data_IF_798008245727
#
_entry.id   IF_798008245727
#
_cell.length_a   1.000
_cell.length_b   1.000
_cell.length_c   1.000
_cell.angle_alpha   90.00
_cell.angle_beta   90.00
_cell.angle_gamma   90.00
#
_symmetry.space_group_name_H-M   'P 1'
#
loop_
_entity.id
_entity.type
_entity.pdbx_description
1 polymer ?
#
# COMPACT_ATOMS: atom_id res chain seq x y z
N UNK A 1 8.27 17.08 -14.63
CA UNK A 1 7.41 16.36 -13.37
C UNK A 1 7.84 17.15 -12.19
N UNK A 2 7.45 17.70 -11.28
CA UNK A 2 7.62 18.35 -10.31
C UNK A 2 7.63 17.17 -8.93
N UNK A 3 6.89 16.42 -8.79
CA UNK A 3 6.91 15.76 -7.94
C UNK A 3 6.45 14.05 -7.97
N UNK A 4 6.88 13.78 -9.10
CA UNK A 4 7.22 12.11 -9.23
C UNK A 4 5.77 11.10 -8.88
N UNK A 5 4.53 11.78 -9.18
CA UNK A 5 3.62 11.36 -8.63
C UNK A 5 2.60 11.27 -10.10
N UNK A 6 2.03 10.09 -10.15
CA UNK A 6 0.91 10.24 -11.29
C UNK A 6 -0.49 10.38 -10.96
N UNK A 7 -1.11 11.27 -11.53
CA UNK A 7 -2.35 11.28 -10.75
C UNK A 7 -3.73 10.84 -11.94
N UNK A 8 -4.89 10.29 -11.13
CA UNK A 8 -5.87 10.16 -11.99
C UNK A 8 -7.45 10.11 -10.86
N UNK A 9 -8.25 11.05 -11.60
CA UNK A 9 -9.30 10.89 -11.23
C UNK A 9 -10.74 10.70 -12.11
N UNK A 10 -11.81 10.08 -11.64
CA UNK A 10 -12.73 9.20 -12.43
C UNK A 10 -13.88 9.38 -11.69
N UNK A 11 -14.80 9.36 -12.00
CA UNK A 11 -16.52 8.87 -11.15
C UNK A 11 -16.95 7.73 -11.57
N UNK A 12 -16.71 6.53 -10.70
CA UNK A 12 -17.26 5.13 -10.33
C UNK A 12 -18.81 5.29 -10.53
N UNK A 13 -19.21 4.78 -11.89
CA UNK A 13 -20.70 4.72 -11.42
C UNK A 13 -21.74 5.67 -10.58
N UNK A 14 -21.56 6.82 -11.37
CA UNK A 14 -22.11 7.81 -11.03
C UNK A 14 -22.36 7.60 -9.23
N UNK A 15 -21.68 6.53 -8.60
CA UNK A 15 -21.85 6.91 -6.77
C UNK A 15 -20.66 7.30 -6.06
N UNK A 16 -19.57 7.52 -6.87
CA UNK A 16 -18.49 8.03 -5.65
C UNK A 16 -17.33 8.28 -7.19
N UNK A 17 -16.61 9.72 -6.36
CA UNK A 17 -15.35 10.26 -7.17
C UNK A 17 -14.70 9.85 -6.64
N UNK A 18 -13.61 9.42 -7.38
CA UNK A 18 -12.78 8.51 -6.79
C UNK A 18 -10.97 9.13 -7.11
N UNK A 19 -10.29 9.66 -6.25
CA UNK A 19 -9.00 10.50 -6.86
C UNK A 19 -8.17 9.23 -6.37
N UNK A 20 -6.95 9.39 -7.17
CA UNK A 20 -5.80 8.70 -6.34
C UNK A 20 -4.21 9.04 -7.03
N UNK A 21 -3.21 8.54 -6.23
CA UNK A 21 -1.54 9.32 -6.74
C UNK A 21 -0.75 7.91 -6.69
N UNK A 22 -0.21 7.89 -7.42
CA UNK A 22 1.03 6.73 -7.31
C UNK A 22 2.06 7.53 -7.61
N UNK A 23 3.06 6.94 -6.41
CA UNK A 23 4.66 6.96 -6.59
C UNK A 23 5.37 6.09 -6.17
N UNK A 24 6.67 5.89 -6.92
CA UNK A 24 7.77 4.94 -6.30
C UNK A 24 8.31 5.76 -5.57
N UNK A 25 8.60 5.52 -3.92
CA UNK A 25 8.85 6.87 -2.73
C UNK A 25 10.75 6.74 -3.28
N UNK A 26 11.38 8.02 -3.34
CA UNK A 26 12.82 8.27 -3.61
C UNK A 26 13.40 8.06 -2.59
N UNK A 27 12.77 8.10 -1.23
CA UNK A 27 13.10 8.11 0.45
C UNK A 27 12.85 6.75 0.85
N UNK A 28 12.55 6.14 0.05
CA UNK A 28 11.87 4.32 0.49
C UNK A 28 12.69 3.37 -0.78
N UNK A 29 13.52 3.53 -1.57
CA UNK A 29 13.67 2.81 -2.91
C UNK A 29 13.15 1.59 -3.32
N UNK A 30 13.05 0.79 -2.39
CA UNK A 30 12.31 -0.37 -2.41
C UNK A 30 10.55 -0.02 -2.40
N UNK A 31 9.96 1.13 -1.89
CA UNK A 31 8.69 1.08 -1.60
C UNK A 31 7.89 2.09 -3.02
N UNK A 32 7.02 1.64 -2.78
CA UNK A 32 5.56 2.67 -3.55
C UNK A 32 4.81 3.05 -2.83
N UNK A 33 3.99 4.10 -3.04
CA UNK A 33 2.86 4.51 -2.50
C UNK A 33 1.39 4.81 -3.64
N UNK A 34 0.38 4.27 -2.84
CA UNK A 34 -0.75 4.54 -3.91
C UNK A 34 -2.06 5.46 -2.60
N UNK A 35 -2.05 6.38 -2.93
CA UNK A 35 -3.34 7.28 -1.78
C UNK A 35 -4.31 7.60 -2.51
N UNK A 36 -5.35 7.40 -2.16
CA UNK A 36 -6.46 7.15 -2.20
C UNK A 36 -7.29 7.96 -1.61
N UNK A 37 -8.73 8.94 -2.48
CA UNK A 37 -9.57 9.36 -1.60
C UNK A 37 -10.45 9.17 -2.44
N UNK A 38 -11.80 9.12 -1.69
CA UNK A 38 -12.78 8.47 -2.49
C UNK A 38 -14.26 9.40 -1.90
N UNK A 39 -14.97 10.13 -2.34
CA UNK A 39 -16.13 11.36 -1.93
C UNK A 39 -17.47 10.49 -2.62
N UNK A 40 -18.21 9.67 -1.46
CA UNK A 40 -19.44 9.29 -2.08
C UNK A 40 -20.67 10.12 -2.44
N UNK A 41 -20.99 9.98 -3.34
CA UNK A 41 -22.21 10.58 -4.03
C UNK A 41 -23.42 10.18 -3.72
N UNK A 42 -23.32 9.05 -3.25
CA UNK A 42 -24.77 8.39 -2.53
C UNK A 42 -24.22 7.44 -1.54
N UNK A 43 -25.33 7.34 -0.34
CA UNK A 43 -24.97 6.35 0.58
C UNK A 43 -24.16 5.22 -0.07
N UNK A 44 -23.44 4.28 0.47
CA UNK A 44 -22.76 3.78 0.16
C UNK A 44 -22.07 2.50 0.92
N UNK A 45 -21.80 1.64 0.46
CA UNK A 45 -20.34 0.46 1.11
C UNK A 45 -19.66 0.35 0.49
N UNK A 46 -18.52 0.98 0.77
CA UNK A 46 -16.88 0.89 -0.34
C UNK A 46 -16.33 -0.08 0.39
N UNK A 47 -15.75 -1.00 -0.19
CA UNK A 47 -15.40 -2.23 -0.01
C UNK A 47 -13.66 -2.34 -1.01
N UNK A 48 -12.60 -2.29 -0.84
CA UNK A 48 -11.30 -2.07 -1.36
C UNK A 48 -10.44 -3.69 -0.75
N UNK A 49 -9.98 -4.42 -1.35
CA UNK A 49 -9.11 -5.32 -1.62
C UNK A 49 -7.61 -4.80 -2.13
N UNK A 50 -6.82 -5.32 -1.46
CA UNK A 50 -5.19 -5.21 -1.54
C UNK A 50 -4.86 -6.79 -1.89
N UNK A 51 -4.88 -7.37 -3.13
CA UNK A 51 -4.11 -8.57 -3.09
C UNK A 51 -2.40 -7.84 -3.83
N UNK A 52 -1.83 -8.95 -3.53
CA UNK A 52 -0.12 -9.20 -3.86
C UNK A 52 -0.50 -10.50 -5.04
N UNK A 53 -0.48 -10.14 -6.32
CA UNK A 53 -0.69 -11.36 -7.37
C UNK A 53 0.90 -11.69 -8.09
N UNK A 54 0.97 -12.59 -7.61
CA UNK A 54 2.06 -13.28 -8.57
C UNK A 54 2.24 -13.97 -10.19
N UNK A 55 3.38 -13.36 -10.58
CA UNK A 55 2.98 -13.75 -11.98
C UNK A 55 3.07 -15.38 -12.29
N UNK A 56 2.38 -15.70 -13.34
CA UNK A 56 2.51 -17.33 -13.69
C UNK A 56 4.60 -17.96 -14.21
N UNK A 57 4.95 -16.77 -14.35
CA UNK A 57 6.45 -16.95 -14.52
C UNK A 57 7.31 -17.67 -13.10
N UNK A 58 6.85 -17.02 -12.34
CA UNK A 58 7.42 -17.66 -10.70
C UNK A 58 7.42 -18.92 -9.98
N UNK A 59 7.99 -19.37 -9.70
CA UNK A 59 8.22 -20.49 -8.79
C UNK A 59 7.45 -20.27 -7.30
N UNK A 60 6.83 -21.57 -6.64
CA UNK A 60 6.75 -21.66 -5.68
C UNK A 60 6.11 -20.47 -4.64
N UNK A 61 5.04 -19.66 -5.28
CA UNK A 61 4.54 -18.55 -4.73
C UNK A 61 3.52 -18.92 -3.43
N UNK A 62 3.59 -18.35 -2.15
CA UNK A 62 3.38 -17.97 -0.91
C UNK A 62 2.36 -16.99 -0.63
N UNK A 63 1.72 -16.84 0.09
CA UNK A 63 0.70 -15.34 0.77
C UNK A 63 0.67 -15.68 2.28
N UNK A 64 1.16 -14.82 2.99
CA UNK A 64 0.46 -14.74 4.45
C UNK A 64 0.45 -13.33 4.78
N UNK A 65 -0.91 -13.41 5.91
CA UNK A 65 -1.06 -12.05 6.51
C UNK A 65 -0.11 -12.08 7.77
N UNK A 66 0.66 -10.97 8.08
CA UNK A 66 1.37 -10.61 9.27
C UNK A 66 0.39 -9.52 9.83
N UNK A 67 0.28 -9.81 11.11
CA UNK A 67 -0.64 -8.49 12.28
C UNK A 67 1.09 -8.17 12.94
N UNK A 68 1.20 -6.51 13.08
CA UNK A 68 2.53 -6.32 13.61
C UNK A 68 1.36 -4.77 14.69
N UNK A 69 1.72 -4.62 16.08
CA UNK A 69 1.50 -3.60 16.81
C UNK A 69 2.46 -2.21 16.38
N UNK A 70 2.18 -1.14 15.78
CA UNK A 70 2.88 0.07 15.70
C UNK A 70 2.43 1.18 16.18
N UNK A 71 3.13 1.82 16.99
CA UNK A 71 2.90 2.80 18.10
C UNK A 71 1.02 2.29 18.58
N UNK A 72 0.90 1.37 19.36
CA UNK A 72 -0.34 1.09 19.73
C UNK A 72 -1.73 0.34 18.74
N UNK A 73 -1.72 0.38 17.67
CA UNK A 73 -2.41 0.37 16.61
C UNK A 73 -1.63 -1.03 15.63
N UNK A 74 -2.75 -1.84 15.59
CA UNK A 74 -2.42 -3.08 14.77
C UNK A 74 -2.52 -2.92 13.09
N UNK A 75 -1.49 -3.29 11.94
CA UNK A 75 -0.68 -2.97 11.18
C UNK A 75 -1.07 -4.46 10.72
N UNK A 76 -2.00 -4.63 10.15
CA UNK A 76 -2.03 -5.75 8.89
C UNK A 76 -1.32 -5.84 7.79
N UNK A 77 -0.43 -6.78 7.39
CA UNK A 77 0.46 -6.44 6.07
C UNK A 77 -0.37 -8.13 5.59
N UNK A 78 -0.22 -7.35 4.20
CA UNK A 78 -0.53 -9.06 3.60
C UNK A 78 1.05 -9.09 2.69
N UNK A 79 2.30 -10.21 3.24
CA UNK A 79 3.36 -10.51 2.79
C UNK A 79 3.02 -11.99 1.24
N UNK A 80 3.52 -11.52 0.33
CA UNK A 80 3.50 -12.72 -0.92
C UNK A 80 5.26 -12.77 -1.09
N UNK A 81 5.38 -14.00 -1.52
CA UNK A 81 6.97 -14.34 -1.83
C UNK A 81 6.64 -15.20 -3.24
N UNK A 82 7.84 -15.54 -3.82
CA UNK A 82 8.23 -16.30 -5.11
C UNK A 82 9.64 -16.55 -5.08
N UNK A 83 9.66 -17.71 -6.07
CA UNK A 83 11.46 -17.62 -6.67
C UNK A 83 11.21 -16.93 -8.31
N UNK A 84 12.32 -16.15 -8.73
CA UNK A 84 12.23 -15.96 -10.10
C UNK A 84 12.43 -16.85 -10.48
N UNK A 85 12.11 -17.38 -11.84
CA UNK A 85 12.41 -18.18 -12.99
C UNK A 85 13.95 -18.92 -12.92
N UNK A 86 14.29 -18.20 -13.16
CA UNK A 86 15.77 -18.29 -14.11
C UNK A 86 16.90 -18.63 -12.74
N UNK A 87 16.71 -17.90 -12.21
CA UNK A 87 17.83 -18.14 -10.81
C UNK A 87 17.60 -18.66 -9.75
N UNK A 88 16.57 -18.50 -9.46
CA UNK A 88 15.68 -19.32 -8.09
C UNK A 88 16.11 -18.20 -6.97
N UNK A 89 15.76 -16.55 -7.52
CA UNK A 89 16.22 -15.78 -6.35
C UNK A 89 14.55 -15.23 -5.72
N UNK A 90 14.84 -15.12 -4.50
CA UNK A 90 13.45 -14.93 -3.62
C UNK A 90 13.50 -13.40 -3.82
N UNK A 91 12.07 -13.73 -4.19
CA UNK A 91 11.52 -12.15 -3.44
C UNK A 91 10.46 -12.52 -2.92
N UNK A 92 10.02 -11.15 -2.11
CA UNK A 92 8.99 -10.68 -1.43
C UNK A 92 8.56 -9.53 -1.44
N UNK A 93 6.97 -9.32 -1.74
CA UNK A 93 6.38 -8.03 -1.34
C UNK A 93 5.48 -8.17 -0.88
N UNK A 94 5.02 -7.09 0.20
CA UNK A 94 4.59 -6.61 1.24
C UNK A 94 4.02 -5.70 1.18
N UNK A 95 2.53 -5.66 1.84
CA UNK A 95 1.71 -3.98 1.84
C UNK A 95 0.85 -4.07 2.56
N UNK A 96 0.30 -3.01 3.23
CA UNK A 96 -0.66 -3.15 3.94
C UNK A 96 -0.97 -1.51 3.58
N UNK A 97 -2.62 -1.26 4.04
CA UNK A 97 -3.18 0.25 3.65
C UNK A 97 -2.84 0.84 5.46
N UNK A 98 -2.77 2.19 4.99
CA UNK A 98 -2.06 2.83 5.86
C UNK A 98 -3.15 4.39 5.70
N UNK A 99 -3.52 4.55 7.00
CA UNK A 99 -4.85 6.06 7.34
C UNK A 99 -3.85 6.88 8.05
N UNK A 100 -4.46 8.28 7.19
CA UNK A 100 -4.61 9.30 7.99
C UNK A 100 -4.83 9.59 9.37
N UNK A 101 -6.07 9.20 9.74
CA UNK A 101 -6.97 8.84 10.99
C UNK A 101 -7.42 7.56 10.67
N UNK A 102 -7.07 6.61 11.92
CA UNK A 102 -8.15 5.24 11.91
C UNK A 102 -9.80 5.47 11.87
N UNK A 103 -9.67 5.11 10.82
CA UNK A 103 -11.78 4.86 11.03
C UNK A 103 -12.54 4.29 11.84
N UNK A 104 -13.38 4.69 12.63
CA UNK A 104 -14.14 4.20 13.91
C UNK A 104 -14.73 3.17 13.37
N UNK A 105 -15.07 2.44 12.17
CA UNK A 105 -15.55 1.86 11.75
C UNK A 105 -15.39 1.26 10.44
N UNK A 106 -14.52 0.96 10.63
CA UNK A 106 -13.48 -0.48 9.60
C UNK A 106 -13.72 -1.53 9.62
N UNK A 107 -14.19 -2.52 9.31
CA UNK A 107 -13.84 -4.24 8.85
C UNK A 107 -12.73 -4.50 7.97
N UNK A 108 -11.95 -5.35 8.81
CA UNK A 108 -11.05 -6.33 8.08
C UNK A 108 -10.43 -7.18 7.90
N UNK A 109 -11.20 -7.49 6.68
CA UNK A 109 -11.15 -9.27 6.72
C UNK A 109 -9.85 -10.18 6.82
N UNK A 110 -10.14 -10.77 7.67
CA UNK A 110 -8.65 -12.09 7.59
C UNK A 110 -8.63 -12.81 6.31
N UNK A 111 -6.87 -12.80 6.02
CA UNK A 111 -7.05 -13.54 4.60
C UNK A 111 -6.35 -12.74 3.31
N UNK A 112 -7.63 -11.64 3.59
CA UNK A 112 -7.53 -11.07 1.84
C UNK A 112 -7.38 -9.63 2.24
N UNK A 113 -6.65 -9.22 3.12
CA UNK A 113 -6.32 -7.89 3.36
C UNK A 113 -7.25 -6.69 2.52
N UNK A 114 -8.30 -6.77 2.98
CA UNK A 114 -9.85 -6.25 2.11
C UNK A 114 -10.40 -5.49 3.24
N UNK A 115 -10.65 -4.14 3.51
CA UNK A 115 -11.62 -2.95 3.93
C UNK A 115 -12.50 -2.81 3.41
N UNK A 116 -13.77 -2.72 4.44
CA UNK A 116 -14.94 -2.16 4.20
C UNK A 116 -15.77 -1.53 5.07
N UNK A 117 -15.96 -0.09 4.46
CA UNK A 117 -16.14 1.01 5.23
C UNK A 117 -18.03 1.18 4.76
N UNK A 118 -19.10 1.68 5.46
CA UNK A 118 -19.94 2.59 5.47
C UNK A 118 -19.74 3.71 4.93
N UNK A 119 -20.21 4.81 3.93
CA UNK A 119 -19.74 5.67 3.50
C UNK A 119 -21.65 6.69 3.45
N UNK A 120 -22.36 7.74 3.62
CA UNK A 120 -22.95 8.48 3.47
C UNK A 120 -22.59 9.39 2.04
N UNK A 121 -23.87 9.61 1.79
CA UNK A 121 -23.73 10.75 0.51
C UNK A 121 -22.72 12.23 1.10
N UNK A 122 -21.86 12.35 0.82
CA UNK A 122 -20.97 13.67 0.35
C UNK A 122 -19.51 13.42 2.18
N UNK A 123 -19.76 11.86 2.39
CA UNK A 123 -18.74 11.41 3.01
C UNK A 123 -17.41 11.88 2.40
N UNK A 124 -16.00 11.89 3.01
CA UNK A 124 -15.14 10.83 1.94
C UNK A 124 -14.38 10.63 2.73
N UNK A 125 -13.46 9.47 2.48
CA UNK A 125 -12.66 8.73 3.47
C UNK A 125 -11.08 8.64 2.14
N UNK A 126 -10.37 8.98 3.18
CA UNK A 126 -9.17 8.59 2.32
C UNK A 126 -8.09 7.29 3.31
N UNK A 127 -7.27 7.12 1.89
CA UNK A 127 -6.61 5.89 2.79
C UNK A 127 -5.26 5.66 1.48
N UNK A 128 -4.11 5.11 2.27
CA UNK A 128 -3.15 4.81 1.33
C UNK A 128 -2.81 2.92 1.08
N UNK A 129 -2.15 2.55 0.31
CA UNK A 129 -1.86 1.13 -0.05
C UNK A 129 -0.42 1.71 0.09
N UNK A 130 0.44 1.29 1.34
CA UNK A 130 2.26 1.33 0.82
C UNK A 130 2.37 -0.20 0.55
N UNK A 131 3.52 -0.36 -0.26
CA UNK A 131 4.14 -1.40 -1.15
C UNK A 131 5.57 -1.35 -0.84
N UNK A 132 6.14 -2.61 -0.39
CA UNK A 132 7.17 -2.83 -0.98
C UNK A 132 7.83 -4.38 -1.79
N UNK A 133 9.02 -3.84 -2.21
CA UNK A 133 9.48 -5.29 -3.10
C UNK A 133 10.79 -5.72 -2.72
N UNK A 134 11.40 -6.49 -1.98
CA UNK A 134 13.08 -6.80 -1.77
C UNK A 134 12.91 -8.07 -2.32
N UNK A 135 13.96 -8.38 -2.45
CA UNK A 135 14.62 -9.80 -3.59
C UNK A 135 15.63 -10.53 -2.77
N UNK A 136 16.07 -11.52 -2.74
CA UNK A 136 17.79 -11.98 -2.31
C UNK A 136 19.25 -11.45 -3.16
N UNK A 137 18.69 -10.64 -4.34
CA UNK A 137 19.99 -9.96 -4.40
C UNK A 137 20.23 -8.78 -3.71
N UNK A 138 19.89 -8.40 -3.21
CA UNK A 138 19.77 -6.99 -2.57
C UNK A 138 19.72 -7.33 -1.02
N UNK A 139 18.91 -8.03 -0.59
CA UNK A 139 18.76 -8.80 0.94
C UNK A 139 19.34 -10.02 0.85
N UNK A 140 19.99 -10.21 2.66
CA UNK A 140 19.99 -11.66 2.74
C UNK A 140 18.02 -12.20 3.19
N UNK A 141 17.46 -11.79 3.80
CA UNK A 141 16.35 -11.73 4.41
C UNK A 141 15.55 -10.91 3.58
N UNK A 142 14.98 -11.14 2.26
CA UNK A 142 14.08 -10.09 2.19
C UNK A 142 12.75 -10.45 2.06
N UNK A 143 12.33 -11.56 2.57
CA UNK A 143 11.20 -11.70 3.54
C UNK A 143 10.99 -10.52 4.66
N UNK A 144 11.61 -10.74 5.42
CA UNK A 144 11.89 -9.90 6.85
C UNK A 144 11.84 -8.42 6.26
N UNK A 145 12.35 -8.30 5.18
CA UNK A 145 12.97 -6.83 4.76
C UNK A 145 12.04 -6.17 4.27
N UNK A 146 11.13 -6.88 3.37
CA UNK A 146 9.94 -6.17 2.82
C UNK A 146 9.16 -5.65 3.80
N UNK A 147 8.83 -6.64 5.04
CA UNK A 147 7.78 -6.35 5.76
C UNK A 147 8.64 -5.39 6.71
N UNK A 148 9.81 -4.68 6.84
CA UNK A 148 10.17 -4.13 7.47
C UNK A 148 10.25 -2.52 6.89
N UNK A 149 9.99 -2.96 5.77
CA UNK A 149 9.94 -1.31 4.52
C UNK A 149 8.70 -0.70 5.27
N UNK A 150 7.56 -1.84 5.35
CA UNK A 150 6.27 -1.34 5.08
C UNK A 150 5.79 -0.86 6.32
N UNK A 151 6.44 -1.41 7.61
CA UNK A 151 6.67 -1.45 9.25
C UNK A 151 7.11 0.26 9.46
N UNK A 152 7.96 0.01 8.61
CA UNK A 152 8.63 1.58 8.35
C UNK A 152 7.66 2.65 8.07
N UNK A 153 7.98 2.76 6.93
CA UNK A 153 7.04 3.66 5.97
C UNK A 153 5.34 3.75 6.65
N UNK A 154 4.72 2.60 7.59
CA UNK A 154 3.56 3.02 8.66
C UNK A 154 3.67 3.82 9.75
N UNK A 155 5.24 3.08 10.56
CA UNK A 155 5.06 4.33 11.58
C UNK A 155 5.33 5.51 11.06
N UNK A 156 6.82 6.03 10.23
CA UNK A 156 7.09 7.38 9.35
C UNK A 156 5.24 7.64 9.52
N UNK A 157 4.41 7.71 8.45
CA UNK A 157 3.10 7.78 8.30
C UNK A 157 3.45 8.93 6.72
N UNK A 158 2.12 8.91 6.44
CA UNK A 158 1.34 9.46 5.38
C UNK A 158 2.63 10.95 4.33
N UNK A 159 2.50 11.95 6.19
CA UNK A 159 2.78 13.28 5.46
C UNK A 159 4.50 12.99 5.29
N UNK A 160 4.70 12.09 6.50
CA UNK A 160 6.09 12.19 6.28
C UNK A 160 6.79 11.50 5.41
N UNK A 161 6.30 10.31 4.90
CA UNK A 161 6.59 9.61 3.71
C UNK A 161 6.83 10.90 2.18
N UNK A 162 5.65 11.37 2.33
CA UNK A 162 5.47 12.18 0.50
C UNK A 162 6.24 13.47 0.83
N UNK A 163 6.77 13.93 1.90
CA UNK A 163 7.17 15.11 2.03
C UNK A 163 8.58 14.99 1.75
N UNK A 164 9.79 13.85 2.78
CA UNK A 164 10.74 13.07 2.20
C UNK A 164 10.67 12.76 0.67
N UNK A 165 10.14 12.22 0.17
CA UNK A 165 9.79 11.59 -1.21
C UNK A 165 10.03 13.34 -1.90
N UNK A 166 9.12 14.18 -1.66
CA UNK A 166 9.20 15.84 -2.52
C UNK A 166 10.39 16.47 -2.63
N UNK A 167 11.09 16.38 -1.05
CA UNK A 167 12.54 16.65 -0.74
C UNK A 167 13.73 16.29 -1.63
N UNK A 168 13.44 15.32 -1.52
CA UNK A 168 14.95 14.29 -2.07
C UNK A 168 14.36 14.65 -4.01
N UNK A 169 13.14 14.53 -4.34
CA UNK A 169 12.85 14.40 -5.61
C UNK A 169 13.70 16.29 -6.41
N UNK A 170 13.17 17.24 -5.05
CA UNK A 170 13.42 18.75 -5.87
C UNK A 170 14.71 18.90 -5.49
N UNK A 171 15.29 18.23 -5.05
CA UNK A 171 17.06 17.93 -4.53
C UNK A 171 17.73 17.84 -6.15
N UNK A 172 17.08 17.22 -7.34
CA UNK A 172 17.47 16.25 -8.29
C UNK A 172 17.35 17.35 -9.70
N UNK A 173 16.50 18.70 -9.37
CA UNK A 173 16.08 19.49 -10.39
C UNK A 173 15.58 20.95 -9.70
#
# INVERSE_FOLDING_TARGET
>A
MKAATHNTHFTYDGKADISYSICALRNMPYAGLVRVEVAALEDMYLSVANPIEVPDEYKNPGSKQVSVNVDGNELKIIRTWALSKHREQKVSASSAFIYDKNPNVLQQNEGTNRISIPLKKGEKFSFALLGSVCTGRDFIDPYNESDREVIYGAKEGLNRLMNGHRKLWNELW
#
